data_IF_815740336978
#
_entry.id   IF_815740336978
#
_cell.length_a   1.000
_cell.length_b   1.000
_cell.length_c   1.000
_cell.angle_alpha   90.00
_cell.angle_beta   90.00
_cell.angle_gamma   90.00
#
_symmetry.space_group_name_H-M   'P 1'
#
loop_
_entity.id
_entity.type
_entity.pdbx_description
1 polymer ?
#
# COMPACT_ATOMS: atom_id res chain seq x y z
N UNK A 1 34.24 18.63 -19.21
CA UNK A 1 34.43 17.43 -18.28
C UNK A 1 34.80 17.68 -17.25
N UNK A 2 34.07 17.92 -16.06
CA UNK A 2 34.92 18.27 -14.33
C UNK A 2 33.93 17.11 -13.41
N UNK A 3 34.77 16.58 -12.66
CA UNK A 3 34.71 15.40 -11.80
C UNK A 3 34.36 15.74 -9.95
N UNK A 4 33.47 16.38 -9.34
CA UNK A 4 33.22 16.08 -8.14
C UNK A 4 32.73 14.64 -7.84
N UNK A 5 33.13 13.92 -7.12
CA UNK A 5 33.57 13.43 -5.91
C UNK A 5 32.98 13.40 -4.48
N UNK A 6 32.90 12.03 -4.26
CA UNK A 6 32.13 11.39 -2.93
C UNK A 6 32.39 12.06 -1.69
N UNK A 7 31.03 12.19 0.06
CA UNK A 7 31.11 12.33 0.41
C UNK A 7 30.62 11.19 1.24
N UNK A 8 30.89 10.34 1.90
CA UNK A 8 29.89 9.37 3.02
C UNK A 8 31.04 9.92 4.66
N UNK A 9 30.05 9.72 5.09
CA UNK A 9 30.85 9.95 7.04
C UNK A 9 29.55 8.70 7.75
N UNK A 10 30.12 8.06 8.26
CA UNK A 10 29.91 7.20 9.02
C UNK A 10 28.79 7.93 10.46
N UNK A 11 28.36 6.90 11.48
CA UNK A 11 27.26 7.16 12.38
C UNK A 11 27.18 6.46 13.85
N UNK A 12 28.46 6.08 14.34
CA UNK A 12 28.59 5.23 15.66
C UNK A 12 27.80 4.28 16.30
N UNK A 13 28.51 3.34 16.46
CA UNK A 13 28.02 2.24 17.33
C UNK A 13 27.84 2.42 18.42
N UNK A 14 27.24 1.95 19.47
CA UNK A 14 27.21 1.41 20.91
C UNK A 14 27.07 0.47 21.39
N UNK A 15 27.99 0.11 22.52
CA UNK A 15 28.00 -0.83 23.52
C UNK A 15 27.77 -0.26 25.12
N UNK A 16 26.99 -1.38 25.77
CA UNK A 16 27.64 -2.52 26.40
C UNK A 16 26.58 -3.56 26.88
N UNK A 17 26.94 -4.93 26.78
CA UNK A 17 26.30 -5.89 27.80
C UNK A 17 26.22 -5.52 29.27
N UNK A 18 25.25 -6.63 29.46
CA UNK A 18 25.31 -7.61 30.79
C UNK A 18 24.86 -8.96 30.97
N UNK A 19 25.54 -9.97 31.68
CA UNK A 19 24.74 -11.29 31.46
C UNK A 19 25.26 -11.38 32.93
N UNK A 20 24.39 -12.13 33.92
CA UNK A 20 24.65 -13.03 34.90
C UNK A 20 23.93 -14.13 35.26
N UNK A 21 24.41 -15.55 35.58
CA UNK A 21 23.72 -15.95 36.13
C UNK A 21 23.65 -16.55 37.59
N UNK A 22 22.57 -17.14 37.79
CA UNK A 22 22.53 -17.98 39.64
C UNK A 22 21.73 -19.20 39.29
N UNK A 23 22.35 -20.21 39.74
CA UNK A 23 21.54 -21.00 40.06
C UNK A 23 21.37 -21.61 41.53
N UNK A 24 20.15 -22.53 42.07
CA UNK A 24 20.07 -22.94 43.08
C UNK A 24 18.99 -23.47 43.61
N UNK A 25 19.22 -24.42 44.09
CA UNK A 25 18.59 -26.37 44.16
C UNK A 25 18.21 -26.38 45.04
N UNK A 26 16.95 -27.33 45.67
CA UNK A 26 16.86 -28.23 46.51
C UNK A 26 15.29 -28.93 46.69
N UNK A 27 14.64 -29.96 47.20
CA UNK A 27 13.14 -31.01 47.24
C UNK A 27 13.72 -32.16 47.90
N UNK A 28 12.47 -32.76 48.60
CA UNK A 28 11.61 -32.14 49.53
C UNK A 28 11.95 -33.63 50.48
N UNK A 29 10.41 -33.69 51.83
CA UNK A 29 10.02 -35.06 51.17
C UNK A 29 8.23 -35.16 52.17
N UNK A 30 7.36 -35.21 51.11
CA UNK A 30 5.99 -35.92 51.55
C UNK A 30 5.30 -36.35 53.31
N UNK A 31 3.92 -36.57 52.72
CA UNK A 31 2.72 -37.01 53.56
C UNK A 31 1.98 -36.56 55.08
N UNK A 32 1.00 -36.00 55.16
CA UNK A 32 -0.21 -37.19 55.71
C UNK A 32 -1.66 -36.94 55.25
N UNK A 33 -2.12 -37.36 54.02
CA UNK A 33 -3.59 -37.84 54.56
C UNK A 33 -5.33 -37.27 54.91
N UNK A 34 -6.32 -37.52 54.86
CA UNK A 34 -7.80 -36.77 54.51
C UNK A 34 -8.60 -36.81 55.56
N UNK A 35 -9.38 -35.75 55.40
CA UNK A 35 -11.22 -36.07 55.10
C UNK A 35 -12.04 -34.93 54.26
N UNK A 36 -13.03 -35.18 53.89
CA UNK A 36 -14.10 -34.73 52.94
C UNK A 36 -15.49 -34.23 53.71
N UNK A 37 -16.32 -33.71 53.28
CA UNK A 37 -16.70 -32.41 52.60
C UNK A 37 -17.30 -31.14 52.82
N UNK A 38 -17.99 -30.74 51.97
CA UNK A 38 -19.12 -29.91 51.86
C UNK A 38 -19.06 -28.30 52.61
N UNK A 39 -18.82 -27.30 51.68
CA UNK A 39 -19.53 -26.21 51.29
C UNK A 39 -19.27 -25.22 50.31
N UNK A 40 -20.00 -25.46 48.89
CA UNK A 40 -19.49 -24.18 47.92
C UNK A 40 -20.32 -23.12 48.24
N UNK A 41 -19.46 -21.80 48.03
CA UNK A 41 -20.15 -21.00 47.66
C UNK A 41 -18.99 -20.69 45.84
N UNK A 42 -19.55 -20.64 45.08
CA UNK A 42 -19.23 -20.08 43.76
C UNK A 42 -18.04 -19.13 43.56
N UNK A 43 -16.63 -19.23 42.79
CA UNK A 43 -16.12 -18.53 42.42
C UNK A 43 -16.29 -17.02 41.40
N UNK A 44 -16.67 -16.07 42.16
CA UNK A 44 -17.23 -15.27 41.32
C UNK A 44 -16.39 -14.94 39.98
N UNK A 45 -17.32 -15.07 38.47
CA UNK A 45 -16.75 -14.86 37.36
C UNK A 45 -14.88 -13.84 37.31
N UNK A 46 -14.55 -13.44 36.16
CA UNK A 46 -13.76 -12.65 35.67
C UNK A 46 -14.89 -11.86 35.03
N UNK A 47 -14.69 -10.62 36.09
CA UNK A 47 -15.19 -9.43 34.62
C UNK A 47 -14.63 -9.51 33.72
N UNK A 48 -16.08 -9.61 32.69
CA UNK A 48 -15.76 -9.57 31.26
C UNK A 48 -15.04 -7.90 31.23
N UNK A 49 -13.91 -7.90 30.74
CA UNK A 49 -13.65 -6.80 30.00
C UNK A 49 -14.63 -6.50 28.55
N UNK A 50 -15.09 -6.32 28.50
CA UNK A 50 -16.44 -5.71 27.87
C UNK A 50 -15.74 -5.17 26.76
N UNK A 51 -16.07 -6.37 25.44
CA UNK A 51 -15.24 -6.05 24.20
C UNK A 51 -15.94 -4.23 24.19
N UNK A 52 -14.58 -3.42 23.91
CA UNK A 52 -14.80 -2.19 22.92
C UNK A 52 -15.25 -2.80 21.32
N UNK A 53 -16.54 -2.41 20.97
CA UNK A 53 -16.63 -2.72 19.92
C UNK A 53 -15.93 -1.28 19.69
N UNK A 54 -15.26 -1.52 18.25
CA UNK A 54 -14.81 -0.29 17.72
C UNK A 54 -15.82 0.99 17.12
N UNK A 55 -15.92 1.97 18.08
CA UNK A 55 -16.86 2.84 17.66
C UNK A 55 -16.18 3.25 16.11
N UNK A 56 -16.91 3.33 15.24
CA UNK A 56 -16.64 3.56 13.69
C UNK A 56 -16.50 5.12 13.55
N UNK A 57 -15.08 5.47 13.71
CA UNK A 57 -14.20 6.21 13.44
C UNK A 57 -15.52 7.52 12.60
N UNK A 58 -16.23 8.26 12.64
CA UNK A 58 -16.33 9.03 11.46
C UNK A 58 -15.07 9.86 10.55
N UNK A 59 -14.84 10.55 9.64
CA UNK A 59 -13.93 10.60 8.77
C UNK A 59 -12.82 9.74 8.81
N UNK A 60 -12.97 8.54 8.43
CA UNK A 60 -12.44 7.56 7.63
C UNK A 60 -12.46 7.51 6.25
N UNK A 61 -12.16 8.75 5.89
CA UNK A 61 -12.38 8.33 4.00
C UNK A 61 -12.02 7.09 3.74
N UNK A 62 -13.21 6.53 3.05
CA UNK A 62 -12.28 4.77 2.54
C UNK A 62 -12.14 5.06 0.84
N UNK A 63 -11.13 4.46 0.28
CA UNK A 63 -10.60 4.45 -1.01
C UNK A 63 -11.32 4.10 -2.29
N UNK A 64 -12.70 3.82 -2.00
CA UNK A 64 -13.72 3.49 -2.98
C UNK A 64 -14.14 4.99 -2.83
N UNK A 65 -14.94 5.44 -1.76
CA UNK A 65 -15.22 7.06 -1.55
C UNK A 65 -14.25 7.94 -2.50
N UNK A 66 -12.70 7.66 -1.71
CA UNK A 66 -12.42 8.88 -2.58
C UNK A 66 -11.96 8.87 -3.92
N UNK A 67 -11.69 7.67 -4.44
CA UNK A 67 -11.67 7.21 -5.57
C UNK A 67 -12.85 7.62 -6.53
N UNK A 68 -14.01 7.28 -6.04
CA UNK A 68 -15.27 7.91 -7.20
C UNK A 68 -15.67 9.84 -6.76
N UNK A 69 -15.20 10.31 -5.82
CA UNK A 69 -14.82 11.76 -6.00
C UNK A 69 -13.44 12.31 -7.11
N UNK A 70 -12.59 11.21 -6.62
CA UNK A 70 -11.53 11.72 -7.86
C UNK A 70 -11.68 11.31 -9.19
N UNK A 71 -12.44 10.19 -9.55
CA UNK A 71 -12.87 10.11 -10.91
C UNK A 71 -14.05 11.14 -11.52
N UNK A 72 -14.69 11.47 -10.63
CA UNK A 72 -15.95 12.39 -10.78
C UNK A 72 -15.38 13.77 -11.62
N UNK A 73 -14.43 14.05 -11.29
CA UNK A 73 -13.64 15.70 -11.58
C UNK A 73 -12.91 15.26 -12.99
N UNK A 74 -13.07 14.14 -13.91
CA UNK A 74 -12.40 14.03 -14.72
C UNK A 74 -12.95 14.04 -15.91
N UNK A 75 -12.52 14.78 -17.32
CA UNK A 75 -13.62 15.13 -18.29
C UNK A 75 -14.07 14.03 -19.17
N UNK A 76 -14.73 14.03 -19.94
CA UNK A 76 -15.15 12.76 -20.82
C UNK A 76 -14.01 12.17 -21.59
N UNK A 77 -13.13 12.32 -22.06
CA UNK A 77 -11.80 12.52 -22.93
C UNK A 77 -10.80 11.59 -22.06
N UNK A 78 -10.84 12.06 -20.84
CA UNK A 78 -10.16 11.34 -19.73
C UNK A 78 -11.10 9.75 -19.23
N UNK A 79 -12.03 10.00 -19.08
CA UNK A 79 -12.40 9.03 -18.81
C UNK A 79 -12.55 7.81 -19.94
N UNK A 80 -12.57 8.45 -21.40
CA UNK A 80 -12.20 7.25 -22.52
C UNK A 80 -10.79 6.63 -22.20
N UNK A 81 -9.94 7.55 -21.70
CA UNK A 81 -8.83 7.04 -21.75
C UNK A 81 -8.27 6.51 -20.71
N UNK A 82 -8.89 6.25 -19.48
CA UNK A 82 -8.94 5.51 -18.25
C UNK A 82 -9.77 4.09 -18.80
N UNK A 83 -10.74 3.79 -19.91
CA UNK A 83 -11.15 3.00 -19.89
C UNK A 83 -9.77 2.42 -20.90
N UNK A 84 -9.31 2.87 -22.14
CA UNK A 84 -8.11 1.95 -22.60
C UNK A 84 -7.24 1.66 -21.69
N UNK A 85 -6.69 2.98 -20.54
CA UNK A 85 -5.87 2.29 -19.75
C UNK A 85 -6.52 0.74 -18.64
N UNK A 86 -7.99 1.00 -18.65
CA UNK A 86 -8.22 -0.37 -18.24
C UNK A 86 -8.09 -1.85 -19.02
N UNK A 87 -8.12 -1.36 -20.37
CA UNK A 87 -8.06 -2.35 -21.46
C UNK A 87 -6.66 -2.81 -21.51
N UNK A 88 -5.71 -1.93 -21.58
CA UNK A 88 -4.16 -2.30 -21.57
C UNK A 88 -3.57 -3.11 -20.30
N UNK A 89 -4.23 -2.71 -18.95
CA UNK A 89 -3.76 -3.21 -17.93
C UNK A 89 -4.14 -4.88 -17.97
N UNK A 90 -5.58 -4.54 -18.06
CA UNK A 90 -6.48 -6.37 -18.62
C UNK A 90 -5.73 -6.96 -18.93
N UNK A 91 -4.79 -6.83 -20.09
CA UNK A 91 -4.46 -7.31 -21.56
C UNK A 91 -3.16 -8.08 -21.18
N UNK A 92 -2.22 -7.26 -19.95
CA UNK A 92 -1.21 -8.35 -19.72
C UNK A 92 -1.93 -9.39 -18.50
N UNK A 93 -0.78 -10.33 -19.07
CA UNK A 93 -1.09 -11.78 -18.50
C UNK A 93 0.07 -12.49 -18.00
N UNK A 94 0.10 -12.29 -16.47
CA UNK A 94 1.24 -13.37 -15.71
C UNK A 94 1.87 -14.36 -16.39
N UNK A 95 3.39 -14.11 -16.37
CA UNK A 95 4.56 -14.77 -16.87
C UNK A 95 4.27 -14.37 -18.53
N UNK A 96 4.16 -13.56 -19.11
CA UNK A 96 3.80 -12.97 -20.25
C UNK A 96 5.01 -11.99 -20.36
N UNK A 97 5.79 -11.71 -21.25
CA UNK A 97 7.33 -10.56 -21.68
C UNK A 97 6.50 -9.89 -21.89
N UNK A 98 6.29 -8.81 -21.21
CA UNK A 98 5.94 -6.96 -21.83
C UNK A 98 7.12 -6.72 -22.57
N UNK A 99 6.76 -6.44 -23.72
CA UNK A 99 7.13 -5.88 -24.59
C UNK A 99 7.33 -4.34 -24.48
N UNK A 100 8.61 -4.00 -25.00
CA UNK A 100 8.48 -2.60 -24.94
C UNK A 100 7.74 -1.21 -25.91
N UNK A 101 6.99 -2.17 -26.90
CA UNK A 101 5.77 -1.49 -27.22
C UNK A 101 4.96 -1.20 -26.70
N UNK A 102 4.55 -2.25 -25.57
CA UNK A 102 3.48 -2.50 -24.42
C UNK A 102 4.21 -1.47 -23.63
N UNK A 103 5.23 -1.03 -23.02
CA UNK A 103 5.63 -0.57 -21.96
C UNK A 103 5.17 0.78 -22.69
N UNK A 104 5.78 1.25 -23.94
CA UNK A 104 5.07 2.98 -24.29
C UNK A 104 3.45 3.00 -24.36
N UNK A 105 3.44 1.77 -24.82
CA UNK A 105 1.46 2.08 -24.85
C UNK A 105 0.68 2.46 -23.61
N UNK A 106 1.75 1.67 -23.15
CA UNK A 106 0.75 1.90 -21.33
C UNK A 106 1.25 3.36 -20.92
N UNK A 107 3.04 3.86 -20.62
CA UNK A 107 3.16 5.32 -20.59
C UNK A 107 2.04 6.05 -21.34
N UNK A 108 2.17 5.93 -22.75
CA UNK A 108 0.61 7.12 -23.34
C UNK A 108 -0.10 7.10 -22.36
N UNK A 109 -1.07 5.64 -22.20
CA UNK A 109 -2.10 5.57 -22.09
C UNK A 109 -2.41 6.15 -20.25
N UNK A 110 -1.58 6.05 -19.68
CA UNK A 110 -1.74 6.50 -18.14
C UNK A 110 -1.00 7.88 -18.45
N UNK A 111 -0.36 8.61 -19.21
CA UNK A 111 -0.23 10.15 -19.90
C UNK A 111 -1.16 10.86 -20.25
N UNK A 112 -2.02 10.10 -21.05
CA UNK A 112 -3.57 10.18 -21.53
C UNK A 112 -4.90 10.15 -20.32
N UNK A 113 -4.35 9.64 -19.17
CA UNK A 113 -5.65 9.62 -18.04
C UNK A 113 -5.11 10.87 -17.44
N UNK A 114 -4.19 11.28 -17.67
CA UNK A 114 -3.95 12.96 -17.18
C UNK A 114 -4.15 13.98 -17.99
N UNK A 115 -5.08 15.10 -17.72
CA UNK A 115 -5.15 16.11 -18.75
C UNK A 115 -5.04 17.31 -17.89
N UNK A 116 -5.16 18.74 -18.68
CA UNK A 116 -5.59 19.53 -17.88
C UNK A 116 -3.84 20.29 -17.56
N UNK A 117 -3.87 21.13 -16.41
CA UNK A 117 -2.88 22.09 -15.91
C UNK A 117 -2.26 20.97 -14.79
N UNK A 118 -3.03 20.52 -13.94
CA UNK A 118 -2.56 19.21 -13.41
C UNK A 118 -1.77 17.98 -13.14
N UNK A 119 -1.48 17.75 -14.84
CA UNK A 119 -0.78 16.88 -15.50
C UNK A 119 0.53 16.24 -15.04
N UNK A 120 0.88 15.35 -14.72
CA UNK A 120 2.42 14.98 -14.09
C UNK A 120 3.29 14.83 -15.39
N UNK A 121 4.97 14.58 -14.95
CA UNK A 121 5.71 14.76 -15.84
C UNK A 121 5.93 13.50 -16.47
N UNK A 122 6.41 13.35 -18.02
CA UNK A 122 6.67 12.45 -18.66
C UNK A 122 7.48 11.63 -18.02
N UNK A 123 8.43 11.65 -16.94
CA UNK A 123 9.65 11.17 -16.63
C UNK A 123 8.75 10.14 -15.38
N UNK A 124 7.44 10.58 -14.56
CA UNK A 124 7.45 10.02 -13.29
C UNK A 124 6.28 9.08 -13.93
N UNK A 125 5.02 9.55 -15.21
CA UNK A 125 4.51 8.77 -15.56
C UNK A 125 5.08 7.21 -16.55
N UNK A 126 6.52 7.45 -17.36
CA UNK A 126 7.49 6.36 -17.29
C UNK A 126 7.87 5.77 -16.31
N UNK A 127 8.17 6.37 -15.41
CA UNK A 127 9.02 5.39 -14.28
C UNK A 127 7.56 4.60 -13.54
N UNK A 128 6.41 4.87 -13.60
CA UNK A 128 5.22 4.81 -13.11
C UNK A 128 4.87 3.33 -13.79
N UNK A 129 5.30 3.41 -15.20
CA UNK A 129 4.56 2.26 -16.23
C UNK A 129 5.56 1.50 -15.93
N UNK A 130 6.84 1.63 -15.69
CA UNK A 130 7.87 0.27 -15.99
C UNK A 130 7.63 -0.33 -14.54
N UNK A 131 7.32 0.13 -13.21
CA UNK A 131 6.98 -0.38 -12.19
C UNK A 131 5.75 -0.91 -12.09
N UNK A 132 4.88 -0.77 -12.47
CA UNK A 132 3.87 -1.80 -12.67
C UNK A 132 3.64 -2.49 -13.80
N UNK A 133 4.23 -2.48 -14.55
CA UNK A 133 4.76 -3.77 -15.55
C UNK A 133 5.69 -4.68 -14.99
N UNK A 134 6.92 -4.11 -14.19
CA UNK A 134 7.57 -5.37 -13.80
C UNK A 134 6.91 -6.52 -12.76
N UNK A 135 5.86 -5.49 -11.76
CA UNK A 135 4.81 -6.05 -11.07
C UNK A 135 3.48 -6.88 -11.40
N UNK A 136 3.10 -6.60 -12.29
CA UNK A 136 1.68 -7.19 -13.17
C UNK A 136 2.64 -8.41 -14.22
N UNK A 137 3.83 -8.22 -14.40
CA UNK A 137 4.29 -9.82 -14.94
C UNK A 137 4.43 -10.86 -14.01
N UNK A 138 4.78 -10.50 -12.74
CA UNK A 138 4.87 -11.76 -11.53
C UNK A 138 3.69 -12.27 -10.64
N UNK A 139 2.27 -10.89 -11.50
CA UNK A 139 1.56 -11.09 -10.25
C UNK A 139 0.64 -11.90 -10.73
N UNK A 140 -0.44 -12.35 -9.63
CA UNK A 140 -1.45 -13.16 -9.74
C UNK A 140 -2.91 -12.41 -10.05
N UNK A 141 -2.48 -10.84 -10.29
CA UNK A 141 -3.85 -10.37 -10.51
C UNK A 141 -4.62 -10.57 -11.28
N UNK A 142 -6.24 -10.67 -10.86
CA UNK A 142 -7.66 -10.62 -11.33
C UNK A 142 -7.89 -10.02 -12.69
N UNK A 143 -9.03 -9.75 -13.47
CA UNK A 143 -9.37 -9.01 -14.37
C UNK A 143 -9.94 -7.58 -13.35
N UNK A 144 -10.56 -7.55 -12.29
CA UNK A 144 -10.86 -6.91 -11.22
C UNK A 144 -10.40 -6.25 -10.61
N UNK A 145 -9.20 -7.00 -10.40
CA UNK A 145 -7.92 -6.05 -9.57
C UNK A 145 -7.19 -5.35 -10.32
N UNK A 146 -6.98 -5.61 -11.79
CA UNK A 146 -6.36 -5.33 -12.52
C UNK A 146 -7.18 -3.54 -13.19
N UNK A 147 -8.57 -3.75 -13.04
CA UNK A 147 -9.70 -2.75 -13.37
C UNK A 147 -9.53 -1.43 -12.43
N UNK A 148 -9.35 -2.38 -10.81
CA UNK A 148 -9.30 -1.66 -9.84
C UNK A 148 -8.15 -0.37 -9.26
N UNK A 149 -6.97 -1.73 -10.08
CA UNK A 149 -5.89 -0.65 -9.69
C UNK A 149 -5.54 0.28 -10.90
N UNK A 150 -6.28 0.54 -12.21
CA UNK A 150 -6.37 1.19 -12.93
C UNK A 150 -7.13 2.26 -12.73
N UNK A 151 -8.11 2.13 -11.73
CA UNK A 151 -9.21 3.37 -11.31
C UNK A 151 -8.16 4.66 -10.35
N UNK A 152 -7.75 3.22 -9.21
CA UNK A 152 -6.84 4.14 -8.32
C UNK A 152 -5.49 4.85 -8.93
N UNK A 153 -4.88 4.16 -10.13
CA UNK A 153 -3.86 5.33 -10.94
C UNK A 153 -4.38 6.18 -11.24
N UNK A 154 -5.92 6.30 -12.39
CA UNK A 154 -6.04 7.21 -12.49
C UNK A 154 -7.17 8.16 -11.51
N UNK A 155 -7.54 7.69 -10.33
CA UNK A 155 -7.27 9.15 -9.17
C UNK A 155 -6.47 9.45 -8.98
N UNK A 156 -5.26 9.10 -8.48
CA UNK A 156 -4.11 9.56 -8.20
C UNK A 156 -3.22 10.56 -9.26
N UNK A 157 -3.63 10.45 -10.45
CA UNK A 157 -3.02 11.12 -11.61
C UNK A 157 -4.41 12.15 -12.00
N UNK A 158 -5.22 12.29 -11.39
CA UNK A 158 -6.18 13.51 -11.01
C UNK A 158 -6.53 13.61 -9.96
N UNK A 159 -5.61 13.75 -8.45
CA UNK A 159 -5.95 14.15 -7.47
C UNK A 159 -5.85 15.24 -7.06
N UNK A 160 -5.32 16.10 -7.94
CA UNK A 160 -5.18 17.84 -7.15
C UNK A 160 -6.46 18.31 -6.90
N UNK A 161 -7.97 17.61 -7.01
CA UNK A 161 -9.04 18.23 -6.32
C UNK A 161 -9.26 17.57 -5.20
N UNK A 162 -8.65 16.43 -4.51
CA UNK A 162 -8.82 15.82 -3.27
C UNK A 162 -7.86 15.82 -2.40
N UNK A 163 -8.49 15.65 -1.04
CA UNK A 163 -7.25 15.91 -0.14
C UNK A 163 -6.58 14.74 0.06
N UNK A 164 -5.31 15.09 1.30
CA UNK A 164 -4.14 14.28 1.19
C UNK A 164 -4.72 12.92 1.53
N UNK A 165 -5.28 13.11 2.62
CA UNK A 165 -5.93 11.18 3.15
C UNK A 165 -6.82 10.84 2.28
N UNK A 166 -7.57 11.61 1.57
CA UNK A 166 -8.43 10.68 -0.11
C UNK A 166 -7.14 10.28 -0.70
N UNK A 167 -5.95 10.53 -1.15
CA UNK A 167 -5.21 9.92 -1.89
C UNK A 167 -4.44 8.99 -1.50
N UNK A 168 -4.05 9.23 0.02
CA UNK A 168 -3.45 8.06 0.91
C UNK A 168 -4.36 6.70 1.40
N UNK A 169 -5.38 7.13 1.26
CA UNK A 169 -6.51 5.96 0.99
C UNK A 169 -6.49 5.17 -0.55
N UNK A 170 -6.24 6.00 -1.33
CA UNK A 170 -5.86 5.29 -2.56
C UNK A 170 -5.12 4.42 -3.23
N UNK A 171 -3.81 5.36 -2.59
CA UNK A 171 -2.34 4.46 -2.87
C UNK A 171 -2.61 3.55 -1.30
N UNK A 172 -3.23 3.28 -0.49
CA UNK A 172 -2.93 1.94 0.43
C UNK A 172 -3.83 1.30 -0.72
N UNK A 173 -4.83 1.13 -1.28
CA UNK A 173 -5.89 0.02 -2.13
C UNK A 173 -5.19 -0.54 -2.70
N UNK A 174 -4.07 0.59 -3.87
CA UNK A 174 -3.34 0.11 -4.75
C UNK A 174 -1.72 -0.71 -4.33
N UNK A 175 -1.50 -0.51 -2.53
CA UNK A 175 -0.57 -1.38 -2.24
C UNK A 175 -1.51 -2.73 -2.08
N UNK A 176 -2.52 -2.86 -1.24
CA UNK A 176 -3.68 -4.15 -0.80
C UNK A 176 -3.49 -5.01 -1.57
N UNK A 177 -4.19 -4.44 -3.11
CA UNK A 177 -4.22 -4.88 -3.95
C UNK A 177 -3.14 -6.09 -4.94
N UNK A 178 -1.78 -5.01 -4.92
CA UNK A 178 -0.22 -5.28 -5.47
C UNK A 178 -0.10 -6.68 -4.35
N UNK A 179 -0.14 -6.49 -3.17
CA UNK A 179 0.41 -7.19 -1.75
C UNK A 179 -0.48 -8.95 -2.21
N UNK A 180 -2.08 -8.62 -2.11
CA UNK A 180 -3.12 -9.36 -2.14
C UNK A 180 -2.88 -10.52 -3.66
N UNK A 181 -1.93 -10.30 -4.16
CA UNK A 181 -1.30 -10.64 -5.88
C UNK A 181 -0.59 -11.15 -5.59
N UNK A 182 0.54 -11.12 -4.40
CA UNK A 182 1.45 -12.02 -4.12
C UNK A 182 3.13 -11.05 -5.42
N UNK A 183 3.11 -9.36 -5.39
CA UNK A 183 3.87 -9.03 -6.15
C UNK A 183 4.87 -8.84 -4.82
N UNK A 184 6.45 -8.85 -5.42
CA UNK A 184 7.29 -8.48 -4.47
C UNK A 184 7.08 -7.03 -3.91
N UNK A 185 7.56 -6.98 -2.21
CA UNK A 185 7.29 -5.94 -1.87
C UNK A 185 8.55 -5.00 -2.22
N UNK A 186 9.71 -4.82 -2.80
CA UNK A 186 10.28 -4.31 -3.53
C UNK A 186 9.76 -3.21 -4.73
N UNK A 187 8.57 -3.97 -5.46
CA UNK A 187 8.31 -3.77 -7.21
C UNK A 187 6.83 -2.95 -5.83
N UNK A 188 5.97 -3.51 -4.85
CA UNK A 188 5.21 -2.54 -4.10
C UNK A 188 5.45 -1.54 -3.81
N UNK A 189 6.80 -1.35 -2.92
CA UNK A 189 7.24 0.29 -2.86
C UNK A 189 7.76 0.86 -3.98
N UNK A 190 7.81 0.46 -5.11
CA UNK A 190 8.85 1.25 -6.51
C UNK A 190 7.62 1.69 -6.75
N UNK A 191 5.87 1.27 -6.94
CA UNK A 191 4.68 1.39 -7.47
C UNK A 191 4.36 2.60 -6.24
N UNK A 192 4.43 2.13 -5.20
CA UNK A 192 4.06 3.29 -3.95
C UNK A 192 4.60 4.55 -3.92
N UNK A 193 6.01 4.62 -4.21
CA UNK A 193 6.79 5.64 -4.01
C UNK A 193 6.23 6.53 -5.57
N UNK A 194 6.02 5.81 -6.44
CA UNK A 194 5.66 6.72 -7.94
C UNK A 194 4.16 7.14 -8.05
N UNK A 195 3.44 6.70 -7.38
CA UNK A 195 2.10 7.12 -7.07
C UNK A 195 1.92 8.62 -6.08
N UNK A 196 3.03 7.99 -4.68
CA UNK A 196 3.27 9.21 -3.95
C UNK A 196 3.57 10.34 -4.60
N UNK A 197 4.87 10.56 -5.89
CA UNK A 197 5.51 11.51 -6.13
C UNK A 197 4.64 12.27 -7.56
N UNK A 198 3.49 10.97 -8.06
CA UNK A 198 3.10 11.66 -9.20
C UNK A 198 1.70 12.52 -8.55
N UNK A 199 1.15 12.15 -7.06
CA UNK A 199 0.49 12.81 -6.19
C UNK A 199 0.88 14.31 -5.93
N UNK A 200 2.23 14.14 -5.47
CA UNK A 200 2.63 15.60 -5.18
C UNK A 200 2.94 16.57 -6.40
N UNK A 201 3.40 16.38 -7.67
CA UNK A 201 3.01 17.27 -8.97
C UNK A 201 2.05 16.99 -9.72
N UNK A 202 0.93 16.49 -9.15
CA UNK A 202 -0.37 16.73 -9.59
C UNK A 202 -0.85 18.03 -9.07
N UNK A 203 -0.42 17.93 -7.44
CA UNK A 203 -1.21 19.46 -6.27
C UNK A 203 -0.11 20.58 -6.93
N UNK A 204 1.39 20.29 -6.93
CA UNK A 204 1.95 21.54 -7.25
C UNK A 204 2.07 21.72 -8.42
N UNK A 205 1.19 21.20 -9.16
CA UNK A 205 0.44 21.63 -11.02
C UNK A 205 -0.61 22.02 -10.95
N UNK A 206 -1.62 22.41 -9.63
CA UNK A 206 -2.75 22.79 -9.44
C UNK A 206 -2.60 24.30 -9.69
N UNK A 207 -3.70 25.11 -10.36
CA UNK A 207 -3.55 26.62 -10.26
C UNK A 207 -3.97 27.15 -9.11
#
# INVERSE_FOLDING_TARGET
MMRWNSTARNGIVALVATMAITAGQAAPPDRKKPKPPSASPTPSAPQQAAKQAPQPPADRTTAPAAREKALSLISPAQQQNLDQLKTDLTSIRAGSTVTDAQKQKLADDVMSAAQGATKPSQASVTKLTSDLQSALGDSSLSYKEKAQLADDVAAVLNSAGISQSEVDAIIQDAEDILQAANVSQQEIDAVVSDLEAIAAEARTNAP
#
